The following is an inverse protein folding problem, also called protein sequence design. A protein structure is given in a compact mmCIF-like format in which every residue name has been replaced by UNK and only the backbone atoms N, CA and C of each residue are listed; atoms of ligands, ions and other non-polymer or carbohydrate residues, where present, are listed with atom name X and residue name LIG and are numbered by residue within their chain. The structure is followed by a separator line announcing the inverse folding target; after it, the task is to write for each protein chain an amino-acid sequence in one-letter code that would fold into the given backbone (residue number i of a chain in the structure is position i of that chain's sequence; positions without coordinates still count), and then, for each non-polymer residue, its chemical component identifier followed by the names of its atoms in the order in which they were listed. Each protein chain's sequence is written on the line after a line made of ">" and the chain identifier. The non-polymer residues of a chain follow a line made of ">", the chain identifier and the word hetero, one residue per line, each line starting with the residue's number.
data_IF_577975606810
#
_entry.id   IF_577975606810
#
_cell.length_a   1.000
_cell.length_b   1.000
_cell.length_c   1.000
_cell.angle_alpha   90.00
_cell.angle_beta   90.00
_cell.angle_gamma   90.00
#
_symmetry.space_group_name_H-M   'P 1'
#
loop_
_entity.id
_entity.type
_entity.pdbx_description
1 polymer ?
#
# COMPACT_ATOMS: atom_id res chain seq x y z
N UNK A 1 7.50 25.22 20.57
CA UNK A 1 8.92 25.70 20.70
C UNK A 1 9.04 26.04 21.45
N UNK A 2 9.82 25.31 22.86
CA UNK A 2 10.15 25.58 24.02
C UNK A 2 10.84 26.77 24.28
N UNK A 3 11.22 27.94 25.04
CA UNK A 3 12.06 28.92 25.52
C UNK A 3 13.27 28.82 26.22
N UNK A 4 14.50 28.23 25.80
CA UNK A 4 15.20 27.76 27.26
C UNK A 4 15.70 29.30 27.65
N UNK A 5 15.47 30.41 27.21
CA UNK A 5 16.09 31.86 28.09
C UNK A 5 14.82 31.93 29.27
N UNK A 6 13.83 31.17 29.42
CA UNK A 6 13.11 31.18 30.49
C UNK A 6 12.91 29.82 31.34
N UNK A 7 14.05 28.67 31.05
CA UNK A 7 14.04 27.40 31.82
C UNK A 7 14.96 27.94 33.12
N UNK A 8 14.86 27.24 34.28
CA UNK A 8 15.52 26.77 34.79
C UNK A 8 16.88 26.00 35.03
N UNK A 9 17.72 26.14 35.74
CA UNK A 9 18.80 24.52 35.80
C UNK A 9 18.43 23.64 35.31
N UNK A 10 17.41 23.25 36.14
CA UNK A 10 16.90 21.95 36.75
C UNK A 10 16.22 21.40 35.41
N UNK A 11 15.24 22.45 34.58
CA UNK A 11 14.49 22.04 33.70
C UNK A 11 15.40 22.27 32.36
N UNK A 12 16.70 22.68 32.12
CA UNK A 12 17.33 22.85 30.75
C UNK A 12 18.58 21.77 31.47
N UNK A 13 18.89 21.16 32.17
CA UNK A 13 19.46 19.64 32.05
C UNK A 13 18.77 18.47 32.42
N UNK A 14 16.88 18.42 32.21
CA UNK A 14 16.29 17.20 32.16
C UNK A 14 16.44 17.26 30.28
N UNK A 15 15.87 18.44 29.84
CA UNK A 15 15.63 18.93 28.53
C UNK A 15 16.93 18.49 27.31
N UNK A 16 18.03 18.35 28.03
CA UNK A 16 19.26 18.19 27.47
C UNK A 16 19.77 16.45 27.37
N UNK A 17 19.01 16.12 28.73
CA UNK A 17 19.44 14.52 29.17
C UNK A 17 18.25 13.99 28.10
N UNK A 18 17.35 14.63 28.05
CA UNK A 18 16.24 13.93 27.05
C UNK A 18 16.64 13.82 26.11
N UNK A 19 17.49 14.72 25.14
CA UNK A 19 18.17 14.94 24.41
C UNK A 19 19.24 14.08 24.09
N UNK A 20 20.07 13.54 25.51
CA UNK A 20 21.54 12.75 24.83
C UNK A 20 22.22 13.59 25.16
N UNK A 21 22.48 14.87 25.63
CA UNK A 21 23.39 16.15 25.50
C UNK A 21 23.89 16.06 26.95
N UNK A 22 25.24 16.95 26.74
CA UNK A 22 25.92 16.62 27.87
C UNK A 22 25.14 17.82 29.36
N UNK A 23 24.62 17.31 30.28
CA UNK A 23 24.12 18.34 31.12
C UNK A 23 25.31 18.86 32.06
N UNK A 24 26.53 18.71 32.27
CA UNK A 24 26.90 19.58 32.77
C UNK A 24 28.34 20.85 32.17
N UNK A 25 28.29 21.94 32.98
CA UNK A 25 28.57 23.50 33.01
C UNK A 25 27.92 24.50 33.46
N UNK A 26 27.98 25.57 33.31
CA UNK A 26 27.30 26.94 34.05
C UNK A 26 25.94 26.97 33.08
N UNK A 27 24.58 27.55 33.71
CA UNK A 27 23.50 27.51 32.72
C UNK A 27 23.25 28.33 31.97
N UNK A 28 24.40 29.65 31.32
CA UNK A 28 24.61 29.60 30.07
C UNK A 28 25.08 29.04 28.72
N UNK A 29 25.78 28.08 29.60
CA UNK A 29 26.29 26.99 28.65
C UNK A 29 25.37 25.66 28.27
N UNK A 30 24.56 25.46 29.16
CA UNK A 30 24.02 24.20 29.02
C UNK A 30 22.14 25.53 28.26
N UNK A 31 22.38 26.27 28.51
CA UNK A 31 21.21 27.03 27.03
C UNK A 31 21.40 27.12 25.92
N UNK A 32 23.03 27.57 25.60
CA UNK A 32 23.91 27.44 24.44
C UNK A 32 23.46 26.46 23.85
N UNK A 33 23.51 25.12 24.54
CA UNK A 33 23.85 23.95 23.58
C UNK A 33 22.28 23.53 23.71
N UNK A 34 21.31 24.07 24.31
CA UNK A 34 19.97 23.30 23.73
C UNK A 34 19.44 24.27 22.78
N UNK A 35 20.16 25.70 22.51
CA UNK A 35 19.43 26.68 21.24
C UNK A 35 20.16 26.17 20.14
N UNK A 36 21.68 25.69 19.87
CA UNK A 36 22.27 24.79 19.36
C UNK A 36 21.49 23.74 18.63
N UNK A 37 21.23 22.67 19.60
CA UNK A 37 20.41 21.61 19.30
C UNK A 37 19.02 21.73 18.77
N UNK A 38 18.29 23.13 19.15
CA UNK A 38 16.90 23.48 18.85
C UNK A 38 16.80 23.80 16.72
N UNK A 39 17.86 24.92 16.97
CA UNK A 39 17.94 25.12 15.72
C UNK A 39 18.92 24.15 14.93
N UNK A 40 19.43 23.18 15.16
CA UNK A 40 19.96 22.16 14.17
C UNK A 40 19.36 21.05 13.79
N UNK A 41 17.90 20.73 15.24
CA UNK A 41 16.57 19.83 14.65
C UNK A 41 15.42 21.03 13.52
N UNK A 42 15.86 22.39 13.85
CA UNK A 42 14.58 23.06 12.86
C UNK A 42 15.54 22.59 11.72
N UNK A 43 16.62 22.73 11.18
CA UNK A 43 17.13 22.39 9.68
C UNK A 43 16.84 20.91 9.42
N UNK A 44 16.82 20.04 10.39
CA UNK A 44 16.40 18.44 10.02
C UNK A 44 14.59 18.35 9.90
N UNK A 45 13.85 19.39 10.10
CA UNK A 45 12.66 19.49 9.51
C UNK A 45 12.39 20.48 8.80
N UNK A 46 13.00 20.95 8.08
CA UNK A 46 12.81 21.31 6.38
C UNK A 46 12.78 20.10 5.41
N UNK A 47 11.64 19.45 5.85
CA UNK A 47 11.56 18.27 5.02
C UNK A 47 11.43 19.03 3.43
N UNK A 48 12.73 19.45 3.05
CA UNK A 48 12.56 20.06 1.89
C UNK A 48 10.61 19.40 0.90
N UNK A 49 9.93 20.19 0.74
CA UNK A 49 8.78 19.73 -0.36
C UNK A 49 9.35 19.72 -1.79
N UNK A 50 10.15 18.53 -1.68
CA UNK A 50 10.20 18.06 -3.42
C UNK A 50 9.40 18.33 -3.63
N UNK A 51 9.83 19.18 -5.05
CA UNK A 51 9.18 19.69 -6.59
C UNK A 51 8.02 18.51 -7.10
N UNK A 52 7.16 18.04 -6.01
CA UNK A 52 6.59 16.67 -6.94
C UNK A 52 5.85 17.23 -8.62
N UNK A 53 6.11 18.08 -9.16
CA UNK A 53 5.57 19.06 -10.17
C UNK A 53 4.15 19.35 -10.06
N UNK A 54 3.53 20.35 -10.62
CA UNK A 54 2.44 20.51 -10.69
C UNK A 54 1.47 19.31 -11.03
N UNK A 55 1.97 18.01 -11.73
CA UNK A 55 0.77 17.02 -12.01
C UNK A 55 0.46 16.49 -10.96
N UNK A 56 1.02 16.42 -9.62
CA UNK A 56 1.12 15.40 -8.72
C UNK A 56 0.11 15.69 -7.32
N UNK A 57 0.10 17.03 -7.72
CA UNK A 57 -0.61 18.05 -6.50
C UNK A 57 -1.72 18.13 -7.15
N UNK A 58 -2.08 18.28 -8.52
CA UNK A 58 -3.31 18.36 -9.31
C UNK A 58 -4.41 16.99 -8.77
N UNK A 59 -3.65 15.89 -9.23
CA UNK A 59 -3.69 14.35 -8.56
C UNK A 59 -4.18 14.31 -7.36
N UNK A 60 -3.29 14.58 -6.22
CA UNK A 60 -3.73 14.38 -4.92
C UNK A 60 -4.90 15.00 -4.72
N UNK A 61 -5.36 16.51 -4.77
CA UNK A 61 -6.37 17.17 -4.39
C UNK A 61 -7.62 16.70 -5.31
N UNK A 62 -7.42 15.74 -6.21
CA UNK A 62 -8.60 15.11 -7.08
C UNK A 62 -8.67 13.75 -6.13
N UNK A 63 -8.10 13.34 -5.64
CA UNK A 63 -8.01 12.35 -5.04
C UNK A 63 -8.74 12.69 -3.54
N UNK A 64 -8.41 13.55 -3.06
CA UNK A 64 -9.12 14.57 -1.98
C UNK A 64 -10.16 14.30 -1.79
N UNK A 65 -10.85 15.29 -3.06
CA UNK A 65 -11.68 15.39 -3.27
C UNK A 65 -12.71 14.30 -3.58
N UNK A 66 -12.70 13.25 -4.13
CA UNK A 66 -13.21 11.98 -4.14
C UNK A 66 -13.10 11.36 -3.24
N UNK A 67 -12.21 11.28 -2.36
CA UNK A 67 -12.19 10.82 -0.83
C UNK A 67 -13.22 11.70 0.25
N UNK A 68 -13.41 13.08 0.12
CA UNK A 68 -14.12 13.32 0.74
C UNK A 68 -15.52 13.24 0.21
N UNK A 69 -15.94 13.20 -0.72
CA UNK A 69 -17.30 13.24 -1.65
C UNK A 69 -17.51 11.40 -0.88
N UNK A 70 -16.57 10.60 -0.82
CA UNK A 70 -16.95 9.04 -0.34
C UNK A 70 -17.22 8.89 1.45
N UNK A 71 -17.07 10.28 1.87
CA UNK A 71 -16.77 10.25 3.04
C UNK A 71 -15.50 9.50 3.60
N UNK A 72 -14.87 9.07 3.28
CA UNK A 72 -13.26 8.66 3.46
C UNK A 72 -12.28 9.86 4.25
N UNK A 73 -10.91 9.17 4.52
CA UNK A 73 -9.83 10.05 5.11
C UNK A 73 -9.43 10.55 3.72
N UNK A 74 -8.72 12.35 3.78
CA UNK A 74 -7.58 12.55 2.91
C UNK A 74 -6.77 11.40 1.91
N UNK A 75 -5.83 10.93 2.99
CA UNK A 75 -4.69 9.97 3.28
C UNK A 75 -5.96 8.57 3.00
N UNK A 76 -6.21 8.21 2.47
CA UNK A 76 -7.49 6.53 2.32
C UNK A 76 -6.10 6.26 1.44
N UNK A 77 -5.64 4.77 1.45
CA UNK A 77 -5.08 3.94 0.48
C UNK A 77 -5.52 4.23 -1.14
N UNK A 78 -4.17 4.15 -2.17
CA UNK A 78 -4.97 3.75 -3.17
C UNK A 78 -4.24 2.92 -3.54
N UNK A 79 -4.34 1.94 -4.85
CA UNK A 79 -3.88 1.06 -5.72
C UNK A 79 -4.03 1.87 -6.66
N UNK A 80 -2.33 2.60 -7.58
CA UNK A 80 -1.88 2.68 -8.43
C UNK A 80 -1.66 2.30 -9.73
N UNK A 81 -2.43 1.98 -10.54
CA UNK A 81 -2.35 1.08 -11.89
C UNK A 81 -1.33 2.30 -12.95
N UNK A 82 -0.28 1.41 -13.55
CA UNK A 82 0.45 2.03 -14.25
C UNK A 82 0.09 1.34 -15.67
N UNK A 83 -0.19 2.07 -16.76
CA UNK A 83 -0.06 1.02 -18.10
C UNK A 83 1.12 1.06 -18.32
N UNK A 84 2.37 -0.21 -18.02
CA UNK A 84 3.50 -0.65 -18.18
C UNK A 84 3.58 0.24 -19.51
N UNK A 85 4.51 0.72 -20.26
CA UNK A 85 5.13 1.04 -21.16
C UNK A 85 6.82 1.99 -20.88
N UNK A 86 6.85 2.38 -19.87
CA UNK A 86 8.22 2.78 -19.33
C UNK A 86 7.93 2.54 -18.19
N UNK A 87 8.64 1.80 -17.09
CA UNK A 87 8.65 1.86 -15.50
C UNK A 87 10.06 2.95 -15.64
N UNK A 88 9.57 3.69 -15.07
CA UNK A 88 10.77 5.07 -14.23
C UNK A 88 11.44 4.43 -13.12
N UNK A 89 11.00 3.48 -12.10
CA UNK A 89 11.57 2.96 -11.53
C UNK A 89 13.22 2.47 -11.55
N UNK A 90 13.59 2.05 -13.01
CA UNK A 90 14.91 1.78 -13.13
C UNK A 90 15.39 2.73 -13.98
N UNK A 91 14.62 4.07 -14.39
CA UNK A 91 15.67 4.95 -14.75
C UNK A 91 16.31 6.10 -14.10
N UNK A 92 17.32 6.95 -14.60
CA UNK A 92 17.79 7.64 -13.63
C UNK A 92 16.80 9.14 -14.05
N UNK A 93 15.72 8.99 -14.90
CA UNK A 93 15.02 10.32 -14.73
C UNK A 93 14.08 10.42 -14.30
N UNK A 94 14.68 11.58 -13.17
CA UNK A 94 13.94 11.95 -11.68
C UNK A 94 12.66 13.36 -12.42
N UNK A 95 12.68 13.17 -13.58
CA UNK A 95 11.93 14.22 -13.85
C UNK A 95 10.27 14.05 -13.89
N UNK A 96 9.99 14.90 -13.11
CA UNK A 96 8.12 14.91 -12.74
C UNK A 96 7.30 13.97 -14.48
N UNK A 97 6.02 13.59 -13.68
CA UNK A 97 5.46 12.23 -15.01
C UNK A 97 4.96 13.61 -15.79
N UNK A 98 5.10 13.28 -17.38
CA UNK A 98 3.80 14.28 -18.07
C UNK A 98 2.36 14.06 -18.10
N UNK A 99 1.86 15.11 -18.18
CA UNK A 99 0.39 14.92 -18.45
C UNK A 99 -0.19 13.43 -19.23
N UNK A 100 0.54 13.08 -20.49
CA UNK A 100 0.36 12.06 -20.92
C UNK A 100 0.69 10.42 -20.12
N UNK A 101 1.66 10.57 -19.33
CA UNK A 101 1.71 9.51 -18.22
C UNK A 101 0.38 9.61 -17.13
N UNK A 102 0.28 10.69 -17.09
CA UNK A 102 -0.43 10.56 -15.32
C UNK A 102 -1.70 10.41 -16.18
N UNK A 103 -2.37 10.68 -17.77
CA UNK A 103 -3.66 10.40 -18.08
C UNK A 103 -3.37 8.67 -18.07
N UNK A 104 -2.66 7.81 -18.08
CA UNK A 104 -1.96 6.65 -18.28
C UNK A 104 -2.78 5.68 -16.72
N UNK A 105 -2.63 6.29 -15.67
CA UNK A 105 -2.53 6.13 -14.26
C UNK A 105 -4.26 5.86 -14.03
N UNK A 106 -4.58 5.14 -13.54
CA UNK A 106 -5.83 4.43 -13.15
C UNK A 106 -5.63 4.19 -11.54
N UNK A 107 -6.18 4.92 -10.72
CA UNK A 107 -6.16 4.60 -9.33
C UNK A 107 -7.48 3.46 -9.00
N UNK A 108 -7.26 2.74 -8.22
CA UNK A 108 -8.61 2.25 -7.25
C UNK A 108 -8.24 2.32 -5.86
N UNK A 109 -9.36 3.17 -5.45
CA UNK A 109 -9.46 3.96 -3.66
C UNK A 109 -9.25 2.55 -2.80
N UNK A 110 -8.68 2.75 -1.95
CA UNK A 110 -8.88 1.85 -1.11
C UNK A 110 -10.33 1.83 0.14
N UNK A 111 -11.08 0.91 -0.05
CA UNK A 111 -12.31 1.28 0.98
C UNK A 111 -11.92 0.13 1.88
N UNK A 112 -12.80 -0.05 2.64
CA UNK A 112 -13.16 -0.93 3.50
C UNK A 112 -13.24 -2.33 3.23
N UNK A 113 -14.26 -2.56 2.43
CA UNK A 113 -14.71 -3.76 1.47
C UNK A 113 -13.21 -4.02 0.90
N UNK A 114 -12.94 -3.03 -0.18
CA UNK A 114 -11.30 -4.14 -0.78
C UNK A 114 -10.37 -3.85 0.32
N UNK A 115 -9.83 -3.59 1.64
CA UNK A 115 -8.72 -4.10 2.01
C UNK A 115 -9.36 -5.46 2.91
N UNK A 116 -10.68 -5.41 3.22
CA UNK A 116 -10.82 -6.78 3.87
C UNK A 116 -10.62 -7.50 2.20
N UNK A 117 -10.99 -7.90 1.28
CA UNK A 117 -10.63 -8.20 -0.02
C UNK A 117 -9.12 -8.54 -0.23
N UNK A 118 -8.29 -7.43 0.00
CA UNK A 118 -7.03 -7.19 -0.18
C UNK A 118 -6.48 -8.11 0.83
N UNK A 119 -6.93 -8.62 2.15
CA UNK A 119 -6.24 -9.46 3.31
C UNK A 119 -6.50 -10.75 3.08
N UNK A 120 -8.29 -10.89 2.69
CA UNK A 120 -8.11 -12.75 2.58
C UNK A 120 -7.50 -13.02 0.94
N UNK A 121 -7.16 -11.89 -0.24
CA UNK A 121 -6.68 -12.60 -1.33
C UNK A 121 -5.10 -12.33 -1.12
N UNK A 122 -4.66 -11.34 -0.11
CA UNK A 122 -2.80 -11.52 0.32
C UNK A 122 -2.76 -13.31 1.21
N UNK A 123 -3.70 -13.28 1.92
CA UNK A 123 -3.51 -14.78 3.10
C UNK A 123 -3.58 -16.29 2.17
N UNK A 124 -4.91 -16.22 1.03
CA UNK A 124 -4.58 -17.10 -0.04
C UNK A 124 -3.13 -17.03 -1.26
N UNK A 125 -2.61 -15.60 -1.47
CA UNK A 125 -1.50 -16.13 -2.28
C UNK A 125 -0.43 -16.03 -1.57
N UNK A 126 -0.21 -16.33 -0.31
CA UNK A 126 1.13 -16.41 0.28
C UNK A 126 0.88 -18.20 1.00
N UNK A 127 -0.34 -18.82 0.46
CA UNK A 127 -0.76 -20.36 0.15
C UNK A 127 -1.16 -20.70 1.77
N UNK A 128 -1.97 -19.43 2.58
CA UNK A 128 -2.43 -19.49 3.74
C UNK A 128 -3.49 -19.82 3.47
N UNK A 129 -4.15 -21.72 3.61
CA UNK A 129 -5.68 -21.89 3.02
C UNK A 129 -6.60 -21.55 4.77
N UNK A 130 -7.40 -21.77 4.42
CA UNK A 130 -8.60 -20.55 5.36
C UNK A 130 -8.59 -21.72 6.61
N UNK A 131 -7.64 -22.71 6.69
CA UNK A 131 -7.78 -24.07 8.11
C UNK A 131 -6.45 -24.53 7.88
N UNK A 132 -5.59 -23.85 7.54
CA UNK A 132 -3.95 -24.11 7.56
C UNK A 132 -3.82 -23.39 8.50
N UNK A 133 -2.96 -23.81 9.79
CA UNK A 133 -2.22 -23.56 10.87
C UNK A 133 -1.66 -21.80 10.99
N UNK A 134 -2.63 -20.83 11.14
CA UNK A 134 -2.63 -19.42 11.39
C UNK A 134 -3.99 -19.15 12.45
N UNK A 135 -3.48 -18.91 13.20
CA UNK A 135 -4.44 -19.17 14.42
C UNK A 135 -6.00 -18.07 14.15
N UNK A 136 -6.88 -18.02 14.36
CA UNK A 136 -8.04 -17.87 14.79
C UNK A 136 -7.72 -16.44 15.97
N UNK A 137 -6.82 -15.67 15.26
CA UNK A 137 -6.52 -14.31 16.01
C UNK A 137 -7.22 -13.28 16.12
N UNK A 138 -8.67 -13.13 16.42
CA UNK A 138 -9.29 -12.11 16.44
C UNK A 138 -8.77 -10.91 17.95
N UNK A 139 -7.59 -11.00 17.68
CA UNK A 139 -6.36 -10.30 18.65
C UNK A 139 -5.65 -9.17 18.03
N UNK A 140 -5.87 -8.09 17.38
CA UNK A 140 -5.59 -6.93 17.33
C UNK A 140 -5.08 -6.19 18.36
N UNK A 141 -4.81 -6.69 19.39
CA UNK A 141 -4.22 -5.53 20.85
C UNK A 141 -3.17 -6.48 21.57
N UNK A 142 -1.85 -5.93 20.66
CA UNK A 142 -0.52 -6.49 21.51
C UNK A 142 1.20 -6.40 20.59
N UNK A 143 1.34 -5.09 20.97
CA UNK A 143 2.43 -4.43 20.01
C UNK A 143 3.86 -5.08 20.02
N UNK A 144 3.84 -6.29 20.68
CA UNK A 144 4.92 -6.56 21.23
C UNK A 144 5.14 -8.48 20.75
N UNK A 145 4.47 -9.10 19.81
CA UNK A 145 4.35 -10.68 19.45
C UNK A 145 4.36 -10.40 18.04
N UNK A 146 5.48 -9.92 17.17
CA UNK A 146 5.96 -10.46 15.70
C UNK A 146 6.53 -11.69 16.63
N UNK A 147 6.18 -12.73 16.70
CA UNK A 147 6.64 -13.94 16.78
C UNK A 147 7.19 -13.79 15.07
N UNK A 148 9.13 -13.70 15.00
CA UNK A 148 9.19 -13.79 13.15
C UNK A 148 9.64 -15.13 13.00
N UNK A 149 8.38 -16.00 13.22
CA UNK A 149 7.98 -17.27 12.63
C UNK A 149 8.92 -17.09 10.72
N UNK A 150 9.79 -18.02 10.81
CA UNK A 150 10.60 -17.59 9.54
C UNK A 150 9.50 -18.05 8.64
N UNK A 151 9.53 -16.96 7.90
CA UNK A 151 8.01 -17.49 6.59
C UNK A 151 8.90 -18.42 5.55
N UNK A 152 9.11 -19.83 5.38
CA UNK A 152 9.45 -20.60 4.48
C UNK A 152 8.59 -20.70 3.36
N UNK A 153 8.23 -20.20 2.67
CA UNK A 153 7.27 -20.11 1.23
C UNK A 153 8.12 -21.47 1.07
N UNK A 154 7.13 -22.50 0.57
CA UNK A 154 7.69 -23.57 -0.04
C UNK A 154 7.17 -23.91 -1.38
N UNK A 155 7.69 -24.79 -2.00
CA UNK A 155 6.65 -25.23 -3.56
C UNK A 155 5.61 -25.74 -3.28
N UNK A 156 5.32 -26.40 -2.29
CA UNK A 156 4.20 -26.75 -1.76
C UNK A 156 2.93 -25.89 -1.51
N UNK A 157 2.93 -24.74 -0.75
CA UNK A 157 2.83 -23.32 -0.51
C UNK A 157 2.01 -22.94 -1.71
N UNK A 158 3.15 -22.80 -2.45
CA UNK A 158 2.52 -22.24 -4.20
C UNK A 158 1.98 -23.31 -5.30
N UNK A 159 2.37 -24.76 -5.06
CA UNK A 159 1.51 -25.64 -5.73
C UNK A 159 -0.15 -25.06 -4.99
N UNK A 160 -0.20 -25.20 -3.74
CA UNK A 160 -1.29 -24.81 -3.25
C UNK A 160 -2.08 -23.57 -3.53
N UNK A 161 -1.71 -22.44 -3.90
CA UNK A 161 -1.79 -21.74 -4.75
C UNK A 161 -2.83 -21.75 -6.26
N UNK A 162 -1.82 -22.56 -6.91
CA UNK A 162 -1.82 -22.59 -8.31
C UNK A 162 -3.47 -24.02 -8.68
N UNK A 163 -3.41 -24.74 -7.79
CA UNK A 163 -4.34 -25.77 -7.96
C UNK A 163 -5.79 -24.33 -6.71
N UNK A 164 -5.37 -24.00 -6.17
CA UNK A 164 -6.71 -23.10 -5.73
C UNK A 164 -7.34 -21.96 -6.35
N UNK A 165 -6.23 -21.54 -7.18
CA UNK A 165 -6.77 -20.35 -8.15
C UNK A 165 -8.16 -20.30 -9.41
N UNK A 166 -8.45 -21.48 -9.43
CA UNK A 166 -10.09 -21.46 -9.95
C UNK A 166 -11.09 -21.37 -8.74
N UNK A 167 -10.64 -22.29 -7.47
CA UNK A 167 -11.88 -21.75 -6.51
C UNK A 167 -11.73 -20.44 -6.14
N UNK A 168 -11.12 -19.97 -6.04
CA UNK A 168 -10.84 -18.19 -5.65
C UNK A 168 -11.32 -17.38 -6.74
N UNK A 169 -11.16 -17.92 -8.14
CA UNK A 169 -12.04 -16.65 -8.96
C UNK A 169 -13.49 -17.57 -8.68
N UNK A 170 -13.97 -18.03 -8.46
CA UNK A 170 -14.78 -18.76 -8.70
C UNK A 170 -15.77 -18.34 -7.24
N UNK A 171 -15.02 -18.22 -6.34
CA UNK A 171 -15.53 -17.26 -5.26
C UNK A 171 -15.51 -15.75 -5.25
N UNK A 172 -14.61 -15.57 -6.09
CA UNK A 172 -14.92 -13.45 -6.44
C UNK A 172 -15.79 -13.48 -6.99
N UNK A 173 -16.02 -14.55 -7.92
CA UNK A 173 -16.78 -13.90 -9.15
C UNK A 173 -18.32 -14.38 -8.76
N UNK A 174 -18.58 -15.01 -7.79
CA UNK A 174 -20.05 -15.73 -7.15
C UNK A 174 -21.24 -14.57 -8.08
N UNK A 175 -22.29 -15.42 -8.83
CA UNK A 175 -23.21 -14.26 -9.33
C UNK A 175 -24.26 -13.96 -7.98
N UNK A 176 -24.40 -14.55 -6.90
CA UNK A 176 -25.21 -13.99 -5.75
C UNK A 176 -24.30 -12.56 -5.31
N UNK A 177 -23.07 -12.29 -5.49
CA UNK A 177 -22.23 -11.24 -5.03
C UNK A 177 -22.75 -10.00 -6.13
N UNK A 178 -22.98 -8.90 -5.22
CA UNK A 178 -23.02 -7.19 -6.40
C UNK A 178 -21.37 -6.89 -6.91
N UNK A 179 -22.07 -6.59 -8.35
CA UNK A 179 -21.01 -6.39 -9.45
C UNK A 179 -19.80 -6.20 -8.48
N UNK A 180 -20.18 -4.66 -7.79
CA UNK A 180 -18.68 -3.77 -7.27
C UNK A 180 -18.06 -5.01 -6.32
N UNK A 181 -18.52 -5.74 -5.81
CA UNK A 181 -17.77 -6.51 -4.86
C UNK A 181 -17.31 -7.91 -5.37
N UNK A 182 -17.57 -8.48 -7.09
CA UNK A 182 -17.49 -9.12 -7.75
C UNK A 182 -15.62 -8.45 -8.03
N UNK A 183 -15.66 -6.91 -8.36
CA UNK A 183 -14.86 -6.26 -8.82
C UNK A 183 -13.47 -6.04 -7.57
N UNK A 184 -14.03 -5.96 -6.49
CA UNK A 184 -12.89 -6.13 -5.36
C UNK A 184 -12.47 -7.02 -5.45
N UNK A 185 -13.28 -8.26 -5.15
CA UNK A 185 -12.25 -9.45 -4.48
C UNK A 185 -11.67 -10.18 -5.87
N UNK A 186 -11.79 -9.83 -7.27
CA UNK A 186 -11.06 -10.06 -8.31
C UNK A 186 -9.90 -9.29 -8.47
N UNK A 187 -9.90 -8.07 -8.19
CA UNK A 187 -8.99 -7.02 -8.65
C UNK A 187 -8.23 -7.08 -6.99
N UNK A 188 -8.17 -7.61 -6.26
CA UNK A 188 -7.43 -7.55 -5.16
C UNK A 188 -6.87 -9.26 -4.90
N UNK A 189 -7.70 -10.67 -5.46
CA UNK A 189 -7.11 -11.68 -6.14
C UNK A 189 -5.97 -11.32 -6.59
N UNK A 190 -6.24 -10.70 -7.68
CA UNK A 190 -5.08 -10.33 -9.14
C UNK A 190 -3.81 -9.56 -8.46
N UNK A 191 -4.24 -8.17 -7.50
CA UNK A 191 -2.84 -7.63 -7.18
C UNK A 191 -1.78 -8.85 -6.77
N UNK A 192 -2.70 -9.25 -5.41
CA UNK A 192 -2.18 -10.25 -4.53
C UNK A 192 -1.00 -11.22 -5.26
N UNK A 193 -1.43 -12.20 -6.21
CA UNK A 193 -0.92 -12.92 -6.82
C UNK A 193 0.23 -12.44 -7.80
N UNK A 194 -0.08 -10.96 -8.51
CA UNK A 194 0.81 -10.09 -9.01
C UNK A 194 2.13 -9.79 -7.72
N UNK A 195 1.47 -9.52 -6.51
CA UNK A 195 2.82 -9.12 -5.82
C UNK A 195 3.89 -10.58 -5.00
N UNK A 196 2.89 -11.43 -5.54
CA UNK A 196 3.82 -12.63 -4.46
C UNK A 196 4.04 -13.01 -6.38
N UNK A 197 4.67 -12.88 -7.05
CA UNK A 197 4.68 -13.52 -8.22
C UNK A 197 5.79 -14.31 -8.38
N UNK A 198 7.04 -13.79 -7.96
CA UNK A 198 8.16 -14.80 -7.04
C UNK A 198 7.98 -15.95 -6.95
N UNK A 199 6.83 -15.97 -6.48
CA UNK A 199 6.38 -17.20 -5.64
C UNK A 199 5.70 -18.41 -6.40
N UNK A 200 4.82 -17.22 -6.96
CA UNK A 200 3.79 -17.93 -7.95
C UNK A 200 4.71 -18.90 -8.79
N UNK A 201 5.39 -18.07 -9.46
CA UNK A 201 6.35 -19.22 -10.36
C UNK A 201 7.14 -19.74 -10.19
N UNK A 202 7.50 -20.14 -8.60
CA UNK A 202 8.16 -21.30 -7.72
C UNK A 202 6.95 -22.66 -7.87
N UNK A 203 6.84 -23.25 -8.75
CA UNK A 203 5.48 -24.32 -8.75
C UNK A 203 6.03 -25.31 -9.01
N UNK A 204 5.50 -26.32 -9.60
CA UNK A 204 5.40 -27.45 -10.03
C UNK A 204 4.75 -27.60 -11.41
N UNK A 205 4.10 -26.76 -11.56
CA UNK A 205 2.87 -26.45 -12.86
C UNK A 205 3.22 -25.23 -13.64
N UNK A 206 4.26 -24.59 -13.78
CA UNK A 206 4.96 -23.36 -14.66
C UNK A 206 4.74 -23.83 -16.12
N UNK A 207 4.97 -25.29 -16.55
CA UNK A 207 5.24 -25.73 -17.73
C UNK A 207 4.22 -24.77 -18.80
N UNK A 208 4.37 -25.03 -20.43
CA UNK A 208 3.21 -24.72 -20.86
C UNK A 208 2.15 -25.57 -21.50
N UNK A 209 0.93 -25.81 -20.94
CA UNK A 209 -0.08 -26.42 -21.22
C UNK A 209 -0.39 -26.44 -19.42
N UNK A 210 -0.16 -26.39 -18.50
CA UNK A 210 -0.15 -27.07 -17.59
C UNK A 210 -1.25 -26.10 -16.85
N UNK A 211 -1.26 -26.08 -15.22
CA UNK A 211 -2.32 -25.60 -14.40
C UNK A 211 -2.14 -23.86 -14.12
N UNK A 212 -0.74 -23.70 -14.66
CA UNK A 212 -1.13 -22.04 -14.16
C UNK A 212 -1.00 -21.76 -15.65
N UNK A 213 -1.27 -21.78 -16.51
CA UNK A 213 -1.18 -20.91 -17.55
C UNK A 213 -3.04 -21.02 -17.82
N UNK A 214 -3.74 -22.18 -17.61
CA UNK A 214 -5.21 -22.52 -17.39
C UNK A 214 -5.77 -21.81 -16.47
N UNK A 215 -5.12 -21.38 -15.29
CA UNK A 215 -5.48 -20.81 -14.23
C UNK A 215 -5.72 -19.20 -14.58
N UNK A 216 -4.22 -18.90 -15.87
CA UNK A 216 -4.25 -17.54 -15.60
C UNK A 216 -5.52 -16.84 -16.98
N UNK A 217 -5.77 -17.84 -17.94
CA UNK A 217 -6.69 -18.20 -18.62
C UNK A 217 -8.06 -17.83 -17.97
N UNK A 218 -8.32 -18.77 -17.28
CA UNK A 218 -9.58 -18.59 -16.63
C UNK A 218 -9.99 -16.96 -15.71
N UNK A 219 -8.30 -16.65 -15.06
CA UNK A 219 -8.58 -15.13 -14.48
C UNK A 219 -9.05 -13.69 -15.60
N UNK A 220 -8.26 -14.54 -16.68
CA UNK A 220 -8.54 -13.57 -18.03
C UNK A 220 -9.73 -13.41 -18.38
N UNK A 221 -10.47 -14.75 -18.57
CA UNK A 221 -11.91 -15.12 -18.69
C UNK A 221 -12.70 -14.13 -17.72
N UNK A 222 -12.62 -14.33 -16.59
CA UNK A 222 -13.19 -14.14 -15.65
C UNK A 222 -13.23 -12.27 -15.16
N UNK A 223 -12.17 -12.07 -15.62
CA UNK A 223 -11.65 -10.12 -16.11
C UNK A 223 -12.44 -9.66 -16.84
N UNK A 224 -12.46 -10.56 -18.43
CA UNK A 224 -13.36 -10.03 -19.48
C UNK A 224 -14.80 -10.23 -19.24
N UNK A 225 -15.60 -11.13 -18.45
CA UNK A 225 -17.07 -11.22 -17.95
C UNK A 225 -17.10 -9.80 -17.39
N UNK A 226 -16.41 -9.70 -16.00
CA UNK A 226 -16.61 -8.37 -15.27
C UNK A 226 -16.30 -7.33 -15.83
N UNK A 227 -15.77 -6.57 -16.59
CA UNK A 227 -15.07 -5.76 -17.19
C UNK A 227 -16.33 -5.43 -18.31
N UNK A 228 -17.20 -6.16 -18.72
CA UNK A 228 -18.23 -6.13 -19.88
C UNK A 228 -19.23 -5.06 -19.41
N UNK A 229 -18.86 -4.83 -17.89
CA UNK A 229 -20.24 -4.10 -17.14
C UNK A 229 -19.97 -2.65 -17.30
N UNK A 230 -20.47 -1.56 -16.32
CA UNK A 230 -20.35 0.05 -17.08
C UNK A 230 -19.23 0.23 -15.19
N UNK A 231 -18.80 1.15 -15.39
CA UNK A 231 -17.73 1.66 -14.05
C UNK A 231 -18.36 1.57 -13.09
N UNK A 232 -19.58 2.19 -13.03
CA UNK A 232 -20.69 2.60 -11.91
C UNK A 232 -21.42 1.00 -11.29
N UNK A 233 -21.42 -0.02 -12.51
CA UNK A 233 -21.49 -1.39 -11.95
C UNK A 233 -20.62 -1.98 -10.72
N UNK A 234 -19.50 -1.68 -11.76
CA UNK A 234 -18.21 -2.03 -10.97
C UNK A 234 -17.83 -1.41 -9.27
N UNK A 235 -18.76 -0.09 -9.27
CA UNK A 235 -18.07 0.82 -8.44
C UNK A 235 -16.82 1.33 -8.46
N UNK A 236 -16.93 1.56 -9.74
CA UNK A 236 -14.72 2.10 -10.03
C UNK A 236 -15.80 3.58 -10.36
N UNK A 237 -14.35 4.38 -9.34
CA UNK A 237 -15.22 5.94 -9.96
C UNK A 237 -14.19 6.29 -11.03
N UNK A 238 -15.07 6.92 -12.12
CA UNK A 238 -15.00 7.22 -13.45
C UNK A 238 -13.84 8.47 -13.23
N UNK A 239 -14.10 9.52 -11.94
CA UNK A 239 -13.33 10.57 -11.61
C UNK A 239 -11.56 10.26 -11.79
N UNK A 240 -11.36 9.18 -11.33
CA UNK A 240 -10.01 9.32 -10.84
C UNK A 240 -9.37 8.16 -12.21
N UNK A 241 -9.45 9.20 -13.15
CA UNK A 241 -8.85 9.16 -14.24
C UNK A 241 -7.78 9.84 -14.76
N UNK A 242 -6.68 9.52 -14.80
CA UNK A 242 -5.18 10.52 -14.80
C UNK A 242 -6.10 11.74 -15.28
N UNK A 243 -5.96 12.50 -14.55
CA UNK A 243 -6.30 14.23 -15.10
C UNK A 243 -5.89 14.21 -16.90
N UNK A 244 -6.49 14.74 -17.35
CA UNK A 244 -6.29 15.17 -18.53
C UNK A 244 -7.78 16.30 -19.08
N UNK A 245 -7.05 17.21 -18.79
CA UNK A 245 -7.83 18.50 -19.29
C UNK A 245 -7.64 18.53 -21.08
#
# INVERSE_FOLDING_TARGET
>A
MVDPSKMTVAQLKEELDARGLSTTGKKEELKERLIEALDANEEEDEEEEEDIGPHYKEWDDKKAEVCARLGMPRQSPCLIIRSYGEDRSDSEDESPPTADEVAKIRVILGTDARMKATDRAMKFAQGQSPGGYGSDSDVMDSDDDYDEGFFCFTTANSNAVVMGLEAQINKATDAKKPKSTQFDELSMLTYAIHYNNMWFNDNEFWEEGDLVESSCEKLAAAWKKLLAHSDEELGIDPEIRGVSG
#
